data_IF_912456780350
#
_entry.id   IF_912456780350
#
_cell.length_a   1.000
_cell.length_b   1.000
_cell.length_c   1.000
_cell.angle_alpha   90.00
_cell.angle_beta   90.00
_cell.angle_gamma   90.00
#
_symmetry.space_group_name_H-M   'P 1'
#
loop_
_entity.id
_entity.type
_entity.pdbx_description
1 polymer ?
#
# COMPACT_ATOMS: atom_id res chain seq x y z
N UNK A 1 -11.76 -8.28 -18.53
CA UNK A 1 -10.95 -8.08 -17.33
C UNK A 1 -10.13 -9.39 -16.81
N UNK A 2 -8.98 -9.62 -16.51
CA UNK A 2 -8.65 -11.03 -15.84
C UNK A 2 -9.49 -10.79 -14.68
N UNK A 3 -10.05 -11.53 -13.62
CA UNK A 3 -10.61 -11.67 -12.55
C UNK A 3 -9.33 -12.20 -11.55
N UNK A 4 -8.46 -11.43 -11.02
CA UNK A 4 -7.62 -12.02 -10.18
C UNK A 4 -8.24 -12.64 -9.19
N UNK A 5 -9.08 -12.64 -8.68
CA UNK A 5 -9.72 -13.43 -7.24
C UNK A 5 -10.30 -14.80 -7.48
N UNK A 6 -10.49 -14.90 -9.11
CA UNK A 6 -11.76 -16.12 -9.50
C UNK A 6 -10.05 -17.27 -10.36
N UNK A 7 -9.11 -16.29 -10.62
CA UNK A 7 -7.75 -17.43 -10.88
C UNK A 7 -7.25 -18.03 -9.88
N UNK A 8 -7.12 -17.21 -8.62
CA UNK A 8 -6.71 -17.31 -7.33
C UNK A 8 -7.50 -18.78 -6.59
N UNK A 9 -8.49 -18.59 -6.45
CA UNK A 9 -9.25 -20.29 -5.91
C UNK A 9 -9.60 -20.72 -7.00
N UNK A 10 -9.34 -20.81 -8.61
CA UNK A 10 -9.32 -22.52 -9.40
C UNK A 10 -8.23 -22.67 -9.43
N UNK A 11 -7.13 -21.85 -9.38
CA UNK A 11 -5.98 -22.20 -10.20
C UNK A 11 -4.91 -22.45 -9.46
N UNK A 12 -4.56 -21.16 -8.64
CA UNK A 12 -3.51 -21.26 -7.27
C UNK A 12 -3.79 -21.80 -5.95
N UNK A 13 -4.64 -21.87 -5.46
CA UNK A 13 -4.98 -22.10 -4.20
C UNK A 13 -4.98 -24.31 -3.92
N UNK A 14 -5.30 -24.35 -4.71
CA UNK A 14 -5.20 -26.04 -5.27
C UNK A 14 -3.50 -26.67 -5.45
N UNK A 15 -2.81 -25.34 -6.43
CA UNK A 15 -0.91 -25.60 -6.34
C UNK A 15 -0.36 -25.01 -4.86
N UNK A 16 -0.66 -24.36 -4.18
CA UNK A 16 0.29 -23.55 -3.40
C UNK A 16 -0.31 -24.87 -2.11
N UNK A 17 -1.28 -25.23 -1.96
CA UNK A 17 -1.60 -26.24 -1.37
C UNK A 17 -1.23 -27.74 -1.27
N UNK A 18 -1.28 -28.05 -2.50
CA UNK A 18 0.23 -28.95 -2.99
C UNK A 18 1.65 -29.26 -2.77
N UNK A 19 2.22 -27.80 -2.81
CA UNK A 19 3.27 -27.51 -2.85
C UNK A 19 3.65 -26.95 -1.47
N UNK A 20 2.94 -26.99 -0.54
CA UNK A 20 3.08 -26.24 0.82
C UNK A 20 2.94 -27.61 1.65
N UNK A 21 2.18 -28.95 1.18
CA UNK A 21 1.41 -30.15 2.30
C UNK A 21 0.71 -29.20 2.80
N UNK A 22 -0.28 -28.80 2.88
CA UNK A 22 -1.09 -28.15 3.85
C UNK A 22 -2.17 -28.79 3.90
N UNK A 23 -2.82 -29.96 5.19
CA UNK A 23 -3.66 -30.34 5.50
C UNK A 23 -4.99 -30.05 5.63
N UNK A 24 -4.95 -28.43 5.26
CA UNK A 24 -6.31 -27.57 5.95
C UNK A 24 -6.09 -26.82 4.07
N UNK A 25 -7.08 -26.26 3.74
CA UNK A 25 -7.95 -25.59 2.77
C UNK A 25 -7.56 -23.73 3.52
N UNK A 26 -8.09 -24.15 4.97
CA UNK A 26 -8.07 -22.62 5.28
C UNK A 26 -6.49 -21.77 5.73
N UNK A 27 -5.05 -23.15 5.95
CA UNK A 27 -3.91 -22.57 5.82
C UNK A 27 -3.51 -22.14 4.82
N UNK A 28 -4.10 -22.51 3.48
CA UNK A 28 -3.94 -21.31 2.32
C UNK A 28 -3.38 -20.32 2.17
N UNK A 29 -2.19 -19.45 2.16
CA UNK A 29 -2.17 -17.89 1.63
C UNK A 29 -2.69 -17.12 1.71
N UNK A 30 -3.13 -16.13 1.67
CA UNK A 30 -4.23 -15.28 0.77
C UNK A 30 -3.40 -13.85 1.16
N UNK A 31 -3.97 -12.92 0.21
CA UNK A 31 -3.52 -11.38 0.05
C UNK A 31 -4.72 -10.85 0.88
N UNK A 32 -4.41 -10.25 1.91
CA UNK A 32 -4.94 -9.81 3.26
C UNK A 32 -5.26 -8.23 2.80
N UNK A 33 -3.92 -7.49 2.25
CA UNK A 33 -3.99 -5.89 2.03
C UNK A 33 -2.71 -5.87 1.07
N UNK A 34 -3.02 -4.74 0.32
CA UNK A 34 -1.75 -4.20 -0.83
C UNK A 34 -1.87 -2.89 -0.26
N UNK A 35 -0.44 -2.02 0.39
CA UNK A 35 -0.26 -0.88 0.85
C UNK A 35 0.74 0.06 -0.43
N UNK A 36 0.05 0.92 -0.80
CA UNK A 36 0.76 1.78 -1.62
C UNK A 36 1.30 2.67 -1.42
N UNK A 37 2.62 3.35 -0.76
CA UNK A 37 2.86 4.39 -0.44
C UNK A 37 4.04 5.05 -1.41
N UNK A 38 3.89 6.47 -1.35
CA UNK A 38 4.41 7.81 -1.88
C UNK A 38 5.55 8.37 -0.62
N UNK A 39 6.84 8.49 -1.06
CA UNK A 39 7.31 9.12 0.26
C UNK A 39 7.74 10.22 -0.88
N UNK A 40 7.78 11.84 -0.54
CA UNK A 40 7.83 12.64 -0.92
C UNK A 40 8.39 13.90 -0.05
N UNK A 41 9.95 13.45 0.12
CA UNK A 41 10.76 13.80 0.99
C UNK A 41 11.25 15.79 0.93
N UNK A 42 11.25 15.73 -0.89
CA UNK A 42 10.83 17.27 -0.78
C UNK A 42 9.56 18.33 -0.25
N UNK A 43 8.63 17.43 -0.03
CA UNK A 43 7.26 18.06 0.44
C UNK A 43 7.26 18.70 1.57
N UNK A 44 8.46 18.83 2.43
CA UNK A 44 8.43 19.46 3.07
C UNK A 44 8.40 21.21 3.01
N UNK A 45 9.31 21.67 1.55
CA UNK A 45 9.63 22.73 1.55
C UNK A 45 8.95 23.02 0.14
N UNK A 46 8.05 21.90 -0.29
CA UNK A 46 6.56 22.70 -1.15
C UNK A 46 5.83 21.67 -0.52
N UNK A 47 4.48 22.34 -0.16
CA UNK A 47 3.21 21.85 0.00
C UNK A 47 2.35 20.71 -1.21
N UNK A 48 2.35 21.62 -2.07
CA UNK A 48 2.13 21.37 -3.50
C UNK A 48 2.59 19.75 -3.95
N UNK A 49 3.59 19.76 -3.52
CA UNK A 49 3.78 18.13 -3.63
C UNK A 49 3.30 17.12 -3.50
N UNK A 50 2.93 17.25 -2.58
CA UNK A 50 1.96 16.58 -1.11
C UNK A 50 0.39 16.59 -2.08
N UNK A 51 -0.22 17.81 -2.61
CA UNK A 51 -1.54 17.43 -3.50
C UNK A 51 -1.12 16.69 -4.78
N UNK A 52 -0.22 17.07 -5.26
CA UNK A 52 0.61 16.46 -6.76
C UNK A 52 0.45 14.54 -6.27
N UNK A 53 0.86 14.69 -5.55
CA UNK A 53 0.78 13.21 -5.01
C UNK A 53 -0.43 12.45 -4.80
N UNK A 54 -1.38 13.40 -3.35
CA UNK A 54 -2.66 12.61 -3.48
C UNK A 54 -3.44 12.50 -4.99
N UNK A 55 -3.49 13.16 -5.85
CA UNK A 55 -4.18 13.63 -7.48
C UNK A 55 -3.49 12.42 -7.94
N UNK A 56 -2.21 12.13 -8.18
CA UNK A 56 -2.11 11.20 -8.99
C UNK A 56 -1.96 9.23 -8.14
N UNK A 57 -1.82 9.31 -6.88
CA UNK A 57 -2.50 8.16 -6.54
C UNK A 57 -3.63 7.83 -6.18
N UNK A 58 -4.71 8.97 -6.28
CA UNK A 58 -5.59 8.89 -6.61
C UNK A 58 -6.48 7.95 -7.68
N UNK A 59 -5.92 8.59 -9.04
CA UNK A 59 -6.06 8.49 -10.68
C UNK A 59 -5.47 7.08 -10.45
N UNK A 60 -4.60 6.93 -9.58
CA UNK A 60 -3.94 5.05 -10.12
C UNK A 60 -4.81 4.22 -9.24
N UNK A 61 -5.60 4.37 -7.92
CA UNK A 61 -5.50 3.17 -6.93
C UNK A 61 -7.42 3.61 -6.99
N UNK A 62 -7.99 4.92 -7.76
CA UNK A 62 -9.57 4.79 -7.14
C UNK A 62 -9.73 5.11 -6.16
N UNK A 63 -9.05 5.54 -5.08
CA UNK A 63 -8.99 5.56 -3.90
C UNK A 63 -8.28 6.68 -3.16
N UNK A 64 -9.00 7.50 -2.55
CA UNK A 64 -8.52 8.61 -2.03
C UNK A 64 -7.51 7.99 -0.76
N UNK A 65 -6.20 8.78 -1.27
CA UNK A 65 -4.83 8.27 -0.26
C UNK A 65 -5.17 9.45 1.07
N UNK A 66 -4.35 8.66 1.89
CA UNK A 66 -3.98 9.29 3.49
C UNK A 66 -2.17 10.08 3.23
N UNK A 67 -2.23 11.00 4.06
CA UNK A 67 -1.17 12.22 4.45
C UNK A 67 -0.46 11.26 5.47
N UNK A 68 0.92 10.83 5.41
CA UNK A 68 1.50 10.35 6.18
C UNK A 68 2.25 11.40 6.78
N UNK A 69 2.16 11.43 8.12
CA UNK A 69 3.26 12.46 9.06
C UNK A 69 4.26 11.90 9.42
N UNK A 70 5.40 12.49 9.92
CA UNK A 70 6.84 12.18 10.92
C UNK A 70 6.49 11.84 12.29
N UNK A 71 6.38 10.79 12.85
CA UNK A 71 6.43 10.25 14.30
C UNK A 71 7.15 10.53 14.64
N UNK A 72 8.49 10.95 14.89
CA UNK A 72 9.82 11.51 15.15
C UNK A 72 10.43 12.43 14.40
N UNK A 73 10.88 13.46 15.45
CA UNK A 73 12.03 14.54 14.82
C UNK A 73 13.21 13.91 14.47
N UNK A 74 13.79 13.95 13.29
CA UNK A 74 15.51 13.69 12.83
C UNK A 74 16.13 14.59 11.98
N UNK A 75 17.24 15.06 12.78
CA UNK A 75 17.72 16.14 12.39
C UNK A 75 18.86 16.49 10.96
N UNK A 76 18.55 15.08 10.83
CA UNK A 76 19.37 14.33 9.78
C UNK A 76 18.83 14.76 8.42
N UNK A 77 17.32 14.51 8.48
CA UNK A 77 16.39 14.49 7.52
C UNK A 77 15.64 16.28 7.54
N UNK A 78 15.65 17.37 8.51
CA UNK A 78 15.20 18.33 8.92
C UNK A 78 14.05 18.30 9.31
N UNK A 79 13.66 16.83 9.70
CA UNK A 79 11.89 16.72 9.62
C UNK A 79 11.37 16.73 11.33
N UNK A 80 10.65 17.38 11.41
CA UNK A 80 9.93 17.70 12.67
C UNK A 80 8.64 16.57 12.74
N UNK A 81 8.15 16.32 13.97
CA UNK A 81 7.04 15.31 14.65
C UNK A 81 6.10 16.20 13.58
N UNK A 82 5.28 15.41 13.43
CA UNK A 82 3.64 16.11 12.90
C UNK A 82 4.23 16.64 11.53
N UNK A 83 5.32 16.77 10.99
CA UNK A 83 4.91 17.25 9.63
C UNK A 83 4.56 16.74 8.85
N UNK A 84 4.22 16.98 7.37
CA UNK A 84 3.57 15.68 6.37
C UNK A 84 4.82 15.37 5.24
N UNK A 85 4.67 13.85 5.54
CA UNK A 85 5.99 13.53 4.23
C UNK A 85 5.60 12.63 3.58
N UNK A 86 4.62 12.27 3.29
CA UNK A 86 4.12 11.44 2.02
C UNK A 86 2.41 11.03 1.86
N UNK A 87 2.37 10.06 1.33
CA UNK A 87 0.53 9.49 0.92
C UNK A 87 0.49 8.61 0.96
N UNK A 88 0.08 7.55 1.56
CA UNK A 88 -0.71 6.17 1.22
C UNK A 88 -2.09 5.97 0.90
N UNK A 89 -2.15 4.76 -0.13
CA UNK A 89 -3.37 3.66 -0.07
C UNK A 89 -3.38 2.46 0.46
N UNK A 90 -4.68 1.83 1.25
CA UNK A 90 -4.26 0.46 1.77
C UNK A 90 -5.39 0.04 1.08
N UNK A 91 -5.33 -0.46 -0.15
CA UNK A 91 -6.10 -1.54 -0.89
C UNK A 91 -6.47 -2.92 -0.45
N UNK A 92 -7.90 -3.36 -0.03
CA UNK A 92 -8.54 -4.48 0.79
C UNK A 92 -9.85 -4.96 -0.33
N UNK A 93 -9.57 -6.33 -0.76
CA UNK A 93 -10.76 -7.25 -1.82
C UNK A 93 -10.90 -8.55 -1.47
#
# INVERSE_FOLDING_TARGET
MPNFKKAYFEKHQAAIQKELGLGNVMQVPKITKITVNMGLGEALQNSKLIESGIEQLKVITGQLPIVTKAKKSISNFKLREGVSIGVKVTLRG
#
